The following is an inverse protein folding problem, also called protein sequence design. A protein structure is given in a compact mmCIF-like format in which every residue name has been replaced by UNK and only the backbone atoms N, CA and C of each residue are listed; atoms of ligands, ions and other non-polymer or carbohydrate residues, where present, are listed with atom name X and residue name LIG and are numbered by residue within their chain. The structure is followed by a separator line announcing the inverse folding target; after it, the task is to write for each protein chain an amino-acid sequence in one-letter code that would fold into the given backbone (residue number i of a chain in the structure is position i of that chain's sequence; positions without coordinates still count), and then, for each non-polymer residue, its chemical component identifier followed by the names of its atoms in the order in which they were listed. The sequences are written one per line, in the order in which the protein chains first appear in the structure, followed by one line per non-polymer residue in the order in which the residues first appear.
data_IF_913645878647
#
_entry.id   IF_913645878647
#
_cell.length_a   1.000
_cell.length_b   1.000
_cell.length_c   1.000
_cell.angle_alpha   90.00
_cell.angle_beta   90.00
_cell.angle_gamma   90.00
#
_symmetry.space_group_name_H-M   'P 1'
#
loop_
_entity.id
_entity.type
_entity.pdbx_description
1 polymer ?
#
# COMPACT_ATOMS: atom_id res chain seq x y z
N UNK A 1 2.05 -7.36 3.71
CA UNK A 1 0.75 -7.32 2.86
C UNK A 1 -0.54 -7.74 3.26
N UNK A 2 -0.70 -8.68 4.17
CA UNK A 2 -2.03 -9.26 4.54
C UNK A 2 -2.97 -7.99 5.29
N UNK A 3 -1.56 -7.25 6.23
CA UNK A 3 -2.15 -5.82 6.53
C UNK A 3 -2.75 -4.69 5.91
N UNK A 4 -2.09 -4.70 4.40
CA UNK A 4 -3.23 -3.31 3.53
C UNK A 4 -4.44 -4.57 2.94
N UNK A 5 -4.25 -5.74 2.72
CA UNK A 5 -5.70 -6.18 2.84
C UNK A 5 -7.02 -5.94 3.86
N UNK A 6 -6.25 -6.35 4.90
CA UNK A 6 -7.08 -6.02 5.96
C UNK A 6 -7.60 -4.55 5.82
N UNK A 7 -6.98 -3.55 6.19
CA UNK A 7 -6.86 -2.25 5.96
C UNK A 7 -7.70 -1.75 5.16
N UNK A 8 -7.70 -1.83 3.84
CA UNK A 8 -8.56 -1.17 2.62
C UNK A 8 -10.06 -1.83 2.84
N UNK A 9 -10.03 -3.43 3.38
CA UNK A 9 -11.35 -3.99 3.66
C UNK A 9 -12.21 -3.03 4.82
N UNK A 10 -11.35 -3.12 5.74
CA UNK A 10 -11.48 -2.11 7.02
C UNK A 10 -12.24 -0.60 6.56
N UNK A 11 -11.50 -0.08 5.63
CA UNK A 11 -11.56 1.51 5.01
C UNK A 11 -12.75 1.55 4.06
N UNK A 12 -12.91 0.56 3.67
CA UNK A 12 -14.39 0.67 2.33
C UNK A 12 -15.45 0.29 3.15
N UNK A 13 -15.22 -0.71 3.99
CA UNK A 13 -16.35 -1.15 5.17
C UNK A 13 -16.75 0.30 6.06
N UNK A 14 -15.98 1.22 6.37
CA UNK A 14 -15.67 2.35 7.05
C UNK A 14 -16.35 3.39 5.97
N UNK A 15 -16.18 3.80 4.76
CA UNK A 15 -16.87 4.29 3.61
C UNK A 15 -17.65 4.32 3.19
N UNK A 16 -18.34 3.17 3.04
CA UNK A 16 -20.06 2.35 3.14
C UNK A 16 -20.82 2.57 4.62
N UNK A 17 -20.12 3.03 5.89
CA UNK A 17 -21.09 3.20 6.77
C UNK A 17 -20.85 4.91 7.02
N UNK A 18 -20.54 5.17 6.00
CA UNK A 18 -20.49 6.96 5.90
C UNK A 18 -19.68 7.76 6.50
N UNK A 19 -18.23 6.99 7.36
CA UNK A 19 -17.41 7.46 7.56
C UNK A 19 -16.33 8.17 6.91
N UNK A 20 -15.22 8.94 7.27
CA UNK A 20 -14.08 9.78 6.91
C UNK A 20 -13.06 9.20 7.30
N UNK A 21 -11.53 9.52 7.16
CA UNK A 21 -10.63 9.65 7.19
C UNK A 21 -10.51 10.46 8.74
N UNK A 22 -10.39 9.12 9.92
CA UNK A 22 -9.95 10.04 11.74
C UNK A 22 -9.06 9.20 11.37
N UNK A 23 -8.74 9.90 13.01
CA UNK A 23 -6.96 9.47 13.54
C UNK A 23 -6.83 7.65 13.87
N UNK A 24 -7.91 6.90 14.16
CA UNK A 24 -7.33 5.63 14.20
C UNK A 24 -6.79 4.91 12.66
N UNK A 25 -7.76 5.68 11.73
CA UNK A 25 -7.75 4.81 10.56
C UNK A 25 -6.89 5.46 9.89
N UNK A 26 -6.44 6.60 9.94
CA UNK A 26 -5.10 7.78 9.35
C UNK A 26 -3.63 7.26 9.52
N UNK A 27 -3.67 6.79 10.95
CA UNK A 27 -2.39 5.99 11.93
C UNK A 27 -1.97 4.60 11.32
N UNK A 28 -3.27 3.92 11.31
CA UNK A 28 -3.13 2.32 10.63
C UNK A 28 -2.83 2.46 8.45
N UNK A 29 -3.22 3.37 8.00
CA UNK A 29 -2.13 3.91 6.69
C UNK A 29 -1.04 4.41 6.89
N UNK A 30 -0.69 5.15 7.70
CA UNK A 30 0.51 5.17 7.72
C UNK A 30 1.70 3.68 8.36
N UNK A 31 1.60 3.43 9.32
CA UNK A 31 2.17 2.19 9.75
C UNK A 31 1.88 1.02 8.63
N UNK A 32 0.84 0.80 7.92
CA UNK A 32 0.94 -0.02 6.34
C UNK A 32 2.00 0.92 5.30
N UNK A 33 1.94 1.55 5.28
CA UNK A 33 3.31 2.13 4.58
C UNK A 33 4.22 2.10 4.86
N UNK A 34 4.74 2.19 6.13
CA UNK A 34 5.49 1.83 6.67
C UNK A 34 5.82 0.26 6.58
N UNK A 35 4.85 -0.26 6.99
CA UNK A 35 5.63 -1.96 6.87
C UNK A 35 5.30 -2.59 5.13
N UNK A 36 5.02 -1.55 4.03
CA UNK A 36 5.80 -1.46 2.56
C UNK A 36 7.03 -1.12 2.61
N UNK A 37 7.22 -0.45 3.15
CA UNK A 37 8.77 0.24 3.19
C UNK A 37 10.02 -0.37 3.88
N UNK A 38 9.22 -0.75 4.91
CA UNK A 38 10.30 -2.30 5.37
C UNK A 38 10.75 -3.01 4.26
N UNK A 39 9.11 -4.04 3.84
CA UNK A 39 9.40 -4.57 2.93
C UNK A 39 10.52 -4.38 1.53
N UNK A 40 9.96 -3.25 1.23
CA UNK A 40 10.76 -2.79 -0.11
C UNK A 40 12.40 -2.82 0.46
N UNK A 41 12.62 -2.30 1.68
CA UNK A 41 14.11 -2.56 2.07
C UNK A 41 14.77 -3.81 1.74
N UNK A 42 13.76 -4.77 2.75
CA UNK A 42 14.41 -6.51 3.05
C UNK A 42 14.38 -6.80 1.36
N UNK A 43 13.78 -6.10 0.40
CA UNK A 43 13.77 -6.75 -0.82
C UNK A 43 15.58 -5.95 -1.36
N UNK A 44 15.68 -4.91 -1.13
CA UNK A 44 16.75 -4.25 -1.87
C UNK A 44 18.07 -4.80 -1.39
N UNK A 45 17.71 -5.58 0.18
CA UNK A 45 18.74 -5.89 0.82
C UNK A 45 19.66 -7.52 0.22
N UNK A 46 17.88 -8.05 -0.22
CA UNK A 46 18.64 -9.33 -0.60
C UNK A 46 19.15 -9.54 -2.61
N UNK A 47 18.33 -8.62 -3.03
CA UNK A 47 19.41 -7.88 -4.04
C UNK A 47 20.55 -7.59 -3.89
N UNK A 48 21.25 -6.94 -2.97
CA UNK A 48 22.82 -6.37 -2.30
C UNK A 48 23.07 -7.76 -2.23
N UNK A 49 22.69 -8.93 -1.70
CA UNK A 49 22.88 -9.92 -1.37
C UNK A 49 23.43 -10.93 -2.33
N UNK A 50 22.63 -10.63 -3.65
CA UNK A 50 22.89 -11.01 -4.80
C UNK A 50 21.59 -12.51 -5.32
N UNK A 51 20.44 -12.08 -4.30
CA UNK A 51 19.51 -12.72 -4.65
C UNK A 51 18.78 -11.66 -6.46
N UNK A 52 18.48 -11.93 -7.31
CA UNK A 52 17.76 -11.77 -8.45
C UNK A 52 16.68 -12.24 -8.52
N UNK A 53 15.36 -10.90 -8.84
CA UNK A 53 14.01 -11.88 -9.22
C UNK A 53 14.18 -12.04 -10.56
N UNK A 54 12.92 -12.78 -11.06
CA UNK A 54 12.80 -13.51 -12.01
C UNK A 54 12.49 -12.23 -13.20
N UNK A 55 12.18 -11.42 -13.13
CA UNK A 55 11.76 -9.84 -14.20
C UNK A 55 11.62 -8.35 -13.23
N UNK A 56 12.32 -7.67 -14.63
CA UNK A 56 12.31 -6.73 -14.12
C UNK A 56 11.09 -5.70 -13.66
N UNK A 57 10.04 -6.57 -14.03
CA UNK A 57 8.51 -6.12 -13.32
C UNK A 57 8.59 -6.02 -12.02
N UNK A 58 9.56 -6.98 -11.17
CA UNK A 58 8.66 -6.97 -9.98
C UNK A 58 9.90 -5.55 -9.27
N UNK A 59 10.98 -5.13 -9.82
CA UNK A 59 10.69 -4.06 -9.21
C UNK A 59 9.74 -2.70 -9.22
N UNK A 60 8.94 -2.44 -10.35
CA UNK A 60 7.58 -1.81 -10.80
C UNK A 60 6.93 -2.03 -9.82
N UNK A 61 6.37 -3.31 -9.49
CA UNK A 61 5.48 -3.65 -8.19
C UNK A 61 6.20 -2.96 -6.81
N UNK A 62 7.37 -3.09 -6.56
CA UNK A 62 7.97 -2.52 -4.89
C UNK A 62 7.93 -1.14 -5.28
N UNK A 63 8.19 -0.25 -6.26
CA UNK A 63 8.18 0.94 -6.65
C UNK A 63 6.73 1.84 -6.52
N UNK A 64 5.99 0.89 -7.14
CA UNK A 64 4.53 1.38 -7.15
C UNK A 64 4.10 1.67 -5.77
N UNK A 65 4.42 0.12 -4.97
CA UNK A 65 3.79 -0.20 -3.43
C UNK A 65 4.00 1.30 -2.24
N UNK A 66 5.69 1.71 -2.68
CA UNK A 66 5.65 2.99 -1.90
C UNK A 66 5.27 4.32 -2.20
N UNK A 67 4.83 4.58 -3.44
CA UNK A 67 4.86 6.12 -4.13
C UNK A 67 3.02 6.42 -3.84
N UNK A 68 2.67 4.88 -4.10
CA UNK A 68 0.80 5.59 -4.76
C UNK A 68 0.09 6.10 -3.42
N UNK A 69 0.51 5.48 -1.92
CA UNK A 69 0.12 6.51 -0.86
C UNK A 69 0.39 7.59 -0.48
N UNK A 70 1.76 7.56 -0.71
CA UNK A 70 2.36 9.12 -0.08
C UNK A 70 1.73 9.97 -1.49
N UNK A 71 1.76 9.78 -2.91
CA UNK A 71 1.26 10.38 -3.79
C UNK A 71 -0.01 10.69 -3.32
N UNK A 72 -1.02 9.80 -3.36
CA UNK A 72 -2.56 10.41 -2.89
C UNK A 72 -2.89 11.00 -1.81
N UNK A 73 -1.97 11.06 -0.55
CA UNK A 73 -1.98 11.67 0.43
C UNK A 73 -1.35 13.10 0.19
N UNK A 74 -0.69 13.22 -0.50
CA UNK A 74 -0.18 14.65 -1.05
C UNK A 74 -1.31 15.07 -1.90
N UNK A 75 -2.09 14.91 -2.63
CA UNK A 75 -3.31 14.99 -3.29
C UNK A 75 -4.36 14.94 -2.22
N UNK A 76 -4.64 14.70 -1.30
CA UNK A 76 -6.23 14.44 -0.93
C UNK A 76 -5.92 14.89 0.50
N UNK A 77 -4.78 15.38 1.02
CA UNK A 77 -4.91 16.03 2.50
C UNK A 77 -5.53 17.75 2.93
N UNK A 78 -5.84 18.12 1.72
CA UNK A 78 -6.49 19.23 1.98
C UNK A 78 -7.91 18.87 1.41
N UNK A 79 -8.47 18.10 0.85
CA UNK A 79 -9.89 18.00 -0.02
C UNK A 79 -10.41 17.11 1.07
N UNK A 80 -11.34 16.57 0.22
CA UNK A 80 -13.09 16.10 1.50
C UNK A 80 -12.32 14.73 1.78
N UNK A 81 -12.57 14.29 3.00
CA UNK A 81 -11.78 13.35 3.95
C UNK A 81 -12.86 12.12 3.56
N UNK A 82 -13.47 12.17 3.16
CA UNK A 82 -14.52 11.12 3.10
C UNK A 82 -14.14 10.51 1.48
N UNK A 83 -13.99 11.22 0.79
CA UNK A 83 -13.34 10.58 -1.00
C UNK A 83 -11.64 10.28 -0.40
N UNK A 84 -11.38 10.87 0.35
CA UNK A 84 -9.92 10.49 0.75
C UNK A 84 -10.06 9.30 1.19
N UNK A 85 -10.84 9.02 2.13
CA UNK A 85 -11.27 7.65 2.45
C UNK A 85 -11.57 5.88 1.53
N UNK A 86 -12.05 6.90 0.90
CA UNK A 86 -12.06 5.70 -0.25
C UNK A 86 -10.89 5.36 -1.29
N UNK A 87 -10.35 6.49 -1.66
CA UNK A 87 -8.99 6.47 -2.49
C UNK A 87 -8.11 5.70 -1.74
N UNK A 88 -7.80 5.92 -0.10
CA UNK A 88 -6.64 5.13 0.16
C UNK A 88 -7.13 3.55 0.39
N UNK A 89 -8.49 3.27 0.60
CA UNK A 89 -8.79 2.17 0.82
C UNK A 89 -8.60 1.01 -0.09
N UNK A 90 -9.08 1.64 -1.63
CA UNK A 90 -8.44 1.04 -2.96
C UNK A 90 -7.35 1.06 -2.96
N UNK A 91 -6.40 1.92 -2.54
CA UNK A 91 -4.65 1.76 -3.20
C UNK A 91 -4.18 0.95 -2.27
N UNK A 92 -4.64 0.77 -0.95
CA UNK A 92 -4.14 -0.56 -0.04
C UNK A 92 -4.70 -1.71 -0.47
N UNK A 93 -5.81 -2.19 -0.77
CA UNK A 93 -6.21 -3.42 -1.97
C UNK A 93 -5.01 -3.37 -3.27
N UNK A 94 -4.68 -2.19 -3.83
CA UNK A 94 -4.13 -2.08 -4.76
C UNK A 94 -3.03 -2.47 -4.70
N UNK A 95 -2.01 -1.86 -3.33
CA UNK A 95 -1.06 -2.62 -3.21
C UNK A 95 -0.86 -4.19 -2.82
N UNK A 96 -1.87 -4.34 -1.91
CA UNK A 96 -1.89 -6.27 -1.77
C UNK A 96 -1.87 -6.45 -3.02
N UNK A 97 -2.92 -6.42 -3.91
CA UNK A 97 -2.73 -6.87 -5.15
C UNK A 97 -1.41 -6.81 -5.73
N UNK A 98 -0.74 -6.22 -6.14
CA UNK A 98 1.15 -5.76 -6.40
C UNK A 98 1.81 -6.77 -5.83
N UNK A 99 1.62 -7.23 -4.33
CA UNK A 99 2.33 -7.84 -3.47
C UNK A 99 1.77 -9.32 -3.92
N UNK A 100 1.21 -9.92 -4.20
CA UNK A 100 0.56 -11.21 -4.93
C UNK A 100 1.10 -11.22 -6.59
N UNK A 101 1.14 -10.34 -7.03
CA UNK A 101 1.90 -10.14 -8.29
C UNK A 101 3.12 -10.70 -8.65
N UNK A 102 3.93 -9.58 -7.35
CA UNK A 102 5.11 -9.41 -6.96
C UNK A 102 5.77 -11.10 -6.24
N UNK A 103 5.09 -11.65 -6.07
CA UNK A 103 5.21 -12.92 -5.07
C UNK A 103 5.15 -14.19 -6.51
N UNK A 104 4.37 -13.99 -7.17
CA UNK A 104 3.61 -14.90 -8.53
C UNK A 104 4.57 -14.75 -9.39
N UNK A 105 5.60 -13.76 -9.94
CA UNK A 105 6.19 -13.08 -10.66
C UNK A 105 7.93 -13.67 -10.31
N UNK A 106 8.07 -14.00 -9.03
CA UNK A 106 9.25 -14.64 -8.29
C UNK A 106 9.60 -15.54 -8.78
N UNK A 107 8.68 -16.89 -9.00
CA UNK A 107 8.74 -17.85 -9.18
C UNK A 107 9.37 -18.29 -10.78
#
# INVERSE_FOLDING_TARGET
MLFMLALGVWGLVAYLRGQSVKGSIAGAFVIGELLVLVQVLAGVFLLAAGARPPGTTHYLYGVTAILVLPFAWSYFRDRDHRQALLVYSLLALFIFGLAIRGMITAN
#
